data_IF_907558320932
#
_entry.id   IF_907558320932
#
_cell.length_a   1.000
_cell.length_b   1.000
_cell.length_c   1.000
_cell.angle_alpha   90.00
_cell.angle_beta   90.00
_cell.angle_gamma   90.00
#
_symmetry.space_group_name_H-M   'P 1'
#
loop_
_entity.id
_entity.type
_entity.pdbx_description
1 polymer ?
#
# COMPACT_ATOMS: atom_id res chain seq x y z
N UNK A 1 -33.02 3.18 -40.21
CA UNK A 1 -32.54 3.83 -38.92
C UNK A 1 -32.66 2.71 -37.72
N UNK A 2 -31.51 2.06 -38.37
CA UNK A 2 -31.50 0.48 -37.06
C UNK A 2 -30.87 1.13 -35.95
N UNK A 3 -31.45 0.85 -34.78
CA UNK A 3 -30.48 1.41 -33.76
C UNK A 3 -30.06 0.07 -33.29
N UNK A 4 -28.84 0.75 -32.95
CA UNK A 4 -27.45 -0.32 -32.65
C UNK A 4 -27.81 -0.19 -31.11
N UNK A 5 -28.18 -0.83 -30.52
CA UNK A 5 -28.29 -1.53 -29.10
C UNK A 5 -26.44 -1.49 -28.89
N UNK A 6 -26.40 -0.85 -28.08
CA UNK A 6 -24.74 -0.58 -27.50
C UNK A 6 -24.42 -2.10 -26.97
N UNK A 7 -24.01 -3.13 -27.24
CA UNK A 7 -23.34 -4.52 -26.93
C UNK A 7 -22.21 -3.93 -25.99
N UNK A 8 -22.30 -3.68 -24.95
CA UNK A 8 -21.01 -3.55 -23.76
C UNK A 8 -20.29 -4.48 -24.32
N UNK A 9 -19.29 -4.25 -24.59
CA UNK A 9 -18.17 -5.25 -25.46
C UNK A 9 -17.72 -6.02 -24.54
N UNK A 10 -17.99 -7.56 -25.14
CA UNK A 10 -17.01 -8.77 -24.51
C UNK A 10 -15.71 -9.25 -23.67
N UNK A 11 -15.20 -7.67 -24.22
CA UNK A 11 -13.95 -7.04 -23.12
C UNK A 11 -13.86 -7.22 -21.98
N UNK A 12 -15.13 -6.38 -21.13
CA UNK A 12 -15.25 -5.89 -19.64
C UNK A 12 -15.71 -6.89 -18.69
N UNK A 13 -16.05 -7.89 -19.26
CA UNK A 13 -16.53 -9.03 -18.73
C UNK A 13 -15.87 -10.12 -18.71
N UNK A 14 -14.59 -10.16 -19.12
CA UNK A 14 -13.19 -10.55 -19.08
C UNK A 14 -12.35 -10.45 -18.06
N UNK A 15 -12.30 -8.74 -17.71
CA UNK A 15 -11.30 -8.62 -16.19
C UNK A 15 -12.02 -9.14 -15.30
N UNK A 16 -13.02 -8.94 -14.58
CA UNK A 16 -13.03 -8.99 -13.59
C UNK A 16 -12.86 -11.15 -13.46
N UNK A 17 -13.40 -11.40 -14.39
CA UNK A 17 -12.76 -13.23 -14.48
C UNK A 17 -11.50 -13.34 -14.34
N UNK A 18 -10.41 -12.29 -14.26
CA UNK A 18 -8.92 -12.48 -14.41
C UNK A 18 -8.44 -11.95 -12.83
N UNK A 19 -8.21 -13.45 -11.76
CA UNK A 19 -8.04 -13.82 -10.65
C UNK A 19 -6.93 -12.92 -10.28
N UNK A 20 -5.63 -13.37 -10.72
CA UNK A 20 -5.03 -12.24 -10.49
C UNK A 20 -4.63 -10.71 -10.22
N UNK A 21 -6.03 -10.25 -10.94
CA UNK A 21 -5.94 -8.95 -11.28
C UNK A 21 -7.24 -8.40 -9.68
N UNK A 22 -8.14 -9.36 -9.94
CA UNK A 22 -9.44 -9.33 -8.81
C UNK A 22 -8.74 -9.55 -7.67
N UNK A 23 -7.72 -10.62 -7.11
CA UNK A 23 -6.85 -10.65 -6.05
C UNK A 23 -5.83 -9.29 -5.77
N UNK A 24 -5.59 -8.62 -6.65
CA UNK A 24 -4.93 -7.35 -6.27
C UNK A 24 -5.66 -6.20 -5.82
N UNK A 25 -6.13 -6.10 -6.74
CA UNK A 25 -7.60 -5.37 -6.01
C UNK A 25 -8.54 -5.21 -4.71
N UNK A 26 -8.77 -6.64 -4.65
CA UNK A 26 -9.29 -6.78 -3.14
C UNK A 26 -8.54 -6.42 -2.19
N UNK A 27 -7.03 -6.89 -2.11
CA UNK A 27 -5.80 -6.58 -1.28
C UNK A 27 -5.77 -4.87 -1.11
N UNK A 28 -5.60 -4.17 -2.51
CA UNK A 28 -5.37 -3.12 -2.61
C UNK A 28 -6.71 -1.94 -1.87
N UNK A 29 -7.95 -2.31 -1.91
CA UNK A 29 -9.03 -2.13 -1.19
C UNK A 29 -9.02 -2.62 0.23
N UNK A 30 -8.61 -3.39 0.65
CA UNK A 30 -8.14 -3.75 2.45
C UNK A 30 -7.71 -2.79 2.70
N UNK A 31 -6.26 -2.19 2.28
CA UNK A 31 -5.24 -1.34 2.42
C UNK A 31 -5.27 0.26 2.42
N UNK A 32 -6.56 0.59 1.42
CA UNK A 32 -6.69 1.45 1.21
C UNK A 32 -8.14 2.34 2.41
N UNK A 33 -8.94 1.17 2.58
CA UNK A 33 -9.95 1.08 3.85
C UNK A 33 -8.48 1.55 5.34
N UNK A 34 -7.79 1.01 5.38
CA UNK A 34 -6.60 0.88 6.55
C UNK A 34 -5.92 2.31 6.53
N UNK A 35 -5.89 3.07 5.37
CA UNK A 35 -4.96 3.87 5.08
C UNK A 35 -5.85 5.04 5.66
N UNK A 36 -7.39 4.98 4.58
CA UNK A 36 -8.02 6.04 5.05
C UNK A 36 -8.35 6.35 6.67
N UNK A 37 -8.67 4.99 7.26
CA UNK A 37 -9.12 5.15 9.10
C UNK A 37 -8.09 5.68 9.77
N UNK A 38 -7.09 5.15 8.86
CA UNK A 38 -5.77 5.91 9.67
C UNK A 38 -5.24 7.09 10.23
N UNK A 39 -5.55 7.93 8.64
CA UNK A 39 -5.51 8.95 8.67
C UNK A 39 -6.32 10.12 9.53
N UNK A 40 -7.75 9.84 9.36
CA UNK A 40 -8.92 9.94 9.97
C UNK A 40 -8.47 9.70 11.48
N UNK A 41 -8.42 8.43 12.47
CA UNK A 41 -7.24 8.28 13.34
C UNK A 41 -6.63 9.28 13.74
N UNK A 42 -5.82 9.46 13.74
CA UNK A 42 -4.37 10.22 13.59
C UNK A 42 -4.61 11.83 13.45
N UNK A 43 -5.48 11.81 12.88
CA UNK A 43 -5.91 13.67 12.84
C UNK A 43 -6.87 13.90 14.04
N UNK A 44 -7.77 12.72 14.32
CA UNK A 44 -8.85 13.24 15.11
C UNK A 44 -8.02 12.88 16.81
N UNK A 45 -7.36 12.01 16.96
CA UNK A 45 -6.48 11.57 18.14
C UNK A 45 -5.11 12.80 18.51
N UNK A 46 -4.74 13.10 17.41
CA UNK A 46 -3.87 14.35 17.64
C UNK A 46 -4.85 15.34 18.21
N UNK A 47 -5.55 15.82 17.82
CA UNK A 47 -6.57 16.79 18.42
C UNK A 47 -6.99 16.46 19.58
N UNK A 48 -7.46 15.06 19.91
CA UNK A 48 -8.12 14.93 21.12
C UNK A 48 -7.03 15.33 22.62
N UNK A 49 -7.89 15.88 23.54
CA UNK A 49 -7.80 16.46 24.96
C UNK A 49 -6.41 15.10 25.43
N UNK A 50 -5.52 15.74 25.70
CA UNK A 50 -4.43 14.11 26.71
C UNK A 50 -5.33 13.70 27.76
N UNK A 51 -6.06 13.94 28.90
CA UNK A 51 -7.34 13.14 29.28
C UNK A 51 -7.75 12.06 28.41
N UNK A 52 -8.04 11.96 27.30
CA UNK A 52 -8.50 11.12 26.22
C UNK A 52 -7.35 10.34 25.64
N UNK A 53 -6.18 10.46 25.74
CA UNK A 53 -5.29 9.73 25.06
C UNK A 53 -4.68 10.43 24.13
N UNK A 54 -5.37 11.86 23.50
CA UNK A 54 -4.69 12.34 22.38
C UNK A 54 -3.68 13.22 22.77
N UNK A 55 -3.14 13.99 21.59
CA UNK A 55 -2.03 15.07 21.96
C UNK A 55 -2.58 16.28 22.17
N UNK A 56 -3.53 16.82 22.35
CA UNK A 56 -4.16 18.25 22.76
C UNK A 56 -3.49 18.81 21.16
N UNK A 57 -3.19 18.67 20.13
CA UNK A 57 -2.72 19.23 19.03
C UNK A 57 -3.88 20.34 18.68
N UNK A 58 -3.40 21.52 17.90
CA UNK A 58 -4.46 22.49 17.26
C UNK A 58 -4.50 21.64 15.70
N UNK A 59 -5.52 21.96 15.18
CA UNK A 59 -5.94 21.00 13.96
C UNK A 59 -4.85 22.18 12.72
N UNK A 60 -4.16 23.53 13.28
CA UNK A 60 -3.02 24.04 12.55
C UNK A 60 -1.78 23.01 12.82
N UNK A 61 -1.10 22.56 14.18
CA UNK A 61 -0.14 21.45 14.03
C UNK A 61 -0.54 20.05 13.14
N UNK A 62 -1.77 19.77 13.50
CA UNK A 62 -1.74 18.21 12.50
C UNK A 62 -1.89 18.82 11.05
N UNK A 63 -2.05 20.08 10.48
CA UNK A 63 -1.66 20.41 9.09
C UNK A 63 -0.39 20.57 8.86
N UNK A 64 0.25 20.84 9.20
CA UNK A 64 1.89 20.99 9.71
C UNK A 64 2.31 19.56 9.59
N UNK A 65 1.82 18.52 10.21
CA UNK A 65 2.71 17.29 10.51
C UNK A 65 2.25 16.55 8.74
N UNK A 66 1.09 16.82 8.70
CA UNK A 66 0.50 15.93 7.10
C UNK A 66 1.02 16.81 6.15
N UNK A 67 1.35 18.52 5.82
CA UNK A 67 2.57 19.01 5.03
C UNK A 67 3.54 18.51 5.04
N UNK A 68 4.44 18.33 6.26
CA UNK A 68 5.47 17.35 6.07
C UNK A 68 5.74 16.44 5.62
N UNK A 69 4.54 15.58 5.90
CA UNK A 69 4.46 14.04 5.58
C UNK A 69 4.35 14.13 3.84
N UNK A 70 3.08 14.71 3.50
CA UNK A 70 3.10 14.98 2.17
C UNK A 70 4.50 15.04 1.06
N UNK A 71 5.58 16.12 1.46
CA UNK A 71 6.95 16.33 1.08
C UNK A 71 7.56 15.37 1.14
N UNK A 72 7.64 14.49 2.51
CA UNK A 72 8.82 13.32 2.79
C UNK A 72 8.08 12.08 1.39
N UNK A 73 6.60 11.79 1.56
CA UNK A 73 6.13 11.39 0.58
C UNK A 73 6.60 11.22 -1.22
N UNK A 74 6.26 12.81 -1.54
CA UNK A 74 6.94 13.22 -3.07
C UNK A 74 8.03 12.64 -3.43
N UNK A 75 9.20 12.87 -2.07
CA UNK A 75 10.48 12.90 -2.10
C UNK A 75 10.56 11.18 -2.26
N UNK A 76 10.15 10.18 -1.51
CA UNK A 76 10.37 8.95 -1.48
C UNK A 76 9.93 7.99 -2.78
N UNK A 77 8.69 9.02 -3.44
CA UNK A 77 7.52 8.28 -4.31
C UNK A 77 8.86 8.66 -5.92
N UNK A 78 9.25 9.70 -6.15
CA UNK A 78 10.16 9.65 -7.45
C UNK A 78 11.74 9.57 -7.43
N UNK A 79 12.28 9.63 -6.42
CA UNK A 79 13.28 9.07 -6.14
C UNK A 79 13.64 7.52 -5.97
N UNK A 80 13.13 7.10 -4.66
CA UNK A 80 13.61 6.06 -3.53
C UNK A 80 12.83 4.68 -4.26
N UNK A 81 11.23 5.25 -4.12
CA UNK A 81 10.86 3.92 -4.61
C UNK A 81 11.30 2.97 -6.18
N UNK A 82 11.23 3.64 -6.91
CA UNK A 82 11.80 3.25 -8.47
C UNK A 82 12.74 2.61 -7.97
N UNK A 83 13.94 2.83 -7.62
CA UNK A 83 15.15 1.88 -6.86
C UNK A 83 14.77 0.64 -6.25
N UNK A 84 13.87 1.05 -5.01
CA UNK A 84 13.13 -0.18 -4.25
C UNK A 84 12.56 -1.39 -5.59
N UNK A 85 11.70 -0.59 -6.36
CA UNK A 85 10.90 -1.50 -6.88
C UNK A 85 12.09 -2.32 -7.67
N UNK A 86 12.73 -1.60 -8.77
CA UNK A 86 13.30 -2.34 -9.59
C UNK A 86 14.58 -3.03 -9.09
N UNK A 87 14.76 -3.03 -7.83
CA UNK A 87 16.09 -4.27 -7.24
C UNK A 87 15.19 -5.61 -6.12
N UNK A 88 13.58 -5.15 -5.93
CA UNK A 88 13.05 -6.06 -4.58
C UNK A 88 11.79 -6.21 -5.34
N UNK A 89 11.15 -5.89 -6.60
CA UNK A 89 9.83 -5.98 -7.04
C UNK A 89 8.66 -5.67 -6.27
N UNK A 90 7.58 -5.21 -7.32
CA UNK A 90 6.61 -4.93 -6.42
C UNK A 90 5.78 -5.37 -4.53
N UNK A 91 6.28 -6.82 -5.25
CA UNK A 91 5.48 -7.62 -4.25
C UNK A 91 6.25 -7.66 -3.03
N UNK A 92 7.58 -7.70 -3.10
CA UNK A 92 8.45 -7.72 -1.49
C UNK A 92 8.43 -6.51 -1.14
N UNK A 93 8.59 -5.04 -1.77
CA UNK A 93 8.32 -4.20 -1.27
C UNK A 93 7.33 -3.70 -0.55
N UNK A 94 5.70 -4.37 -1.09
CA UNK A 94 5.00 -4.55 -0.61
C UNK A 94 4.21 -5.04 1.07
N UNK A 95 5.39 -6.59 0.78
CA UNK A 95 5.35 -7.09 2.15
C UNK A 95 6.24 -6.71 2.90
N UNK A 96 7.23 -5.91 2.67
CA UNK A 96 8.07 -5.48 3.58
C UNK A 96 7.36 -3.94 4.20
N UNK A 97 6.56 -3.67 3.17
CA UNK A 97 5.96 -2.31 4.10
C UNK A 97 4.96 -2.66 4.77
N UNK A 98 4.14 -3.50 4.49
CA UNK A 98 3.01 -4.26 5.42
C UNK A 98 3.97 -4.65 6.84
N UNK A 99 4.82 -5.28 6.93
CA UNK A 99 5.68 -6.04 8.10
C UNK A 99 6.08 -4.72 8.96
N UNK A 100 6.34 -3.83 8.01
CA UNK A 100 7.08 -2.61 9.27
C UNK A 100 5.75 -1.57 9.10
N UNK A 101 5.00 -1.49 8.76
CA UNK A 101 4.19 -1.05 9.26
C UNK A 101 3.68 -1.41 10.42
N UNK A 102 3.54 -2.28 10.85
CA UNK A 102 2.87 -3.24 12.05
C UNK A 102 3.51 -2.65 13.92
N UNK A 103 5.09 -3.46 13.68
CA UNK A 103 5.32 -2.48 14.57
C UNK A 103 5.71 -1.06 14.67
N UNK A 104 5.10 -0.35 13.53
CA UNK A 104 5.22 1.38 13.63
C UNK A 104 4.21 1.69 13.98
N UNK A 105 2.82 1.10 14.06
CA UNK A 105 1.28 1.19 14.44
C UNK A 105 1.35 1.18 16.37
N UNK A 106 2.21 -0.36 15.92
CA UNK A 106 1.91 -0.36 17.26
C UNK A 106 2.66 0.45 18.65
N UNK A 107 3.56 0.84 18.20
CA UNK A 107 4.27 2.68 18.62
C UNK A 107 3.55 3.36 18.80
N UNK A 108 2.67 3.96 18.40
CA UNK A 108 1.67 5.20 18.78
C UNK A 108 1.13 5.44 20.44
N UNK A 109 0.62 4.55 20.66
CA UNK A 109 0.30 4.32 22.36
C UNK A 109 1.77 5.23 22.84
N UNK A 110 2.42 4.98 22.54
CA UNK A 110 3.97 5.56 23.46
C UNK A 110 4.03 6.67 22.89
N UNK A 111 4.84 6.90 21.75
CA UNK A 111 4.47 8.55 21.11
C UNK A 111 3.78 9.31 21.83
N UNK A 112 2.56 8.67 22.27
CA UNK A 112 1.59 9.36 22.91
C UNK A 112 2.01 10.06 24.94
N UNK A 113 2.70 9.34 25.21
CA UNK A 113 3.79 9.92 26.55
C UNK A 113 4.90 10.84 26.52
N UNK A 114 5.00 11.29 24.91
CA UNK A 114 6.29 12.15 24.60
C UNK A 114 5.33 13.30 25.19
N UNK A 115 5.80 14.70 24.94
CA UNK A 115 5.45 16.05 25.53
C UNK A 115 6.41 16.96 24.62
N UNK A 116 6.03 17.93 24.33
CA UNK A 116 6.81 19.38 23.55
C UNK A 116 7.78 19.19 22.32
N UNK A 117 8.78 19.06 22.39
CA UNK A 117 9.41 19.01 21.13
C UNK A 117 9.94 17.73 20.53
N UNK A 118 10.31 16.84 21.67
CA UNK A 118 10.46 15.42 21.48
C UNK A 118 9.26 15.04 20.36
N UNK A 119 7.55 15.00 20.80
CA UNK A 119 6.79 14.67 20.31
C UNK A 119 6.63 14.89 19.23
N UNK A 120 6.69 16.01 18.82
CA UNK A 120 6.93 16.83 17.23
C UNK A 120 7.82 16.19 16.40
N UNK A 121 8.96 16.18 16.87
CA UNK A 121 9.60 15.27 15.87
C UNK A 121 9.59 13.55 15.70
N UNK A 122 9.44 12.73 16.72
CA UNK A 122 9.06 11.59 16.45
C UNK A 122 7.51 11.23 15.87
N UNK A 123 6.83 12.20 16.22
CA UNK A 123 5.09 12.11 15.81
C UNK A 123 5.63 12.65 14.49
N UNK A 124 6.05 13.51 13.86
CA UNK A 124 6.24 13.63 12.32
C UNK A 124 7.15 12.68 11.78
N UNK A 125 8.64 12.13 12.40
CA UNK A 125 9.13 10.88 11.58
C UNK A 125 8.28 9.42 11.39
N UNK A 126 7.47 9.18 12.35
CA UNK A 126 6.33 8.34 12.47
C UNK A 126 5.30 8.21 10.95
N UNK A 127 4.81 9.26 11.04
CA UNK A 127 3.73 9.66 9.79
C UNK A 127 4.58 9.58 8.76
N UNK A 128 6.01 10.94 8.46
CA UNK A 128 6.12 9.97 7.26
C UNK A 128 6.63 8.80 6.74
N UNK A 129 6.79 7.98 7.43
CA UNK A 129 7.33 6.71 7.19
C UNK A 129 6.19 6.04 7.54
N UNK A 130 5.43 6.13 8.33
CA UNK A 130 4.06 5.17 8.14
C UNK A 130 2.88 5.47 6.74
N UNK A 131 3.47 6.68 6.22
CA UNK A 131 2.65 7.01 4.59
C UNK A 131 3.33 6.48 3.76
N UNK A 132 4.69 6.40 3.78
CA UNK A 132 5.94 6.11 3.14
C UNK A 132 5.39 4.65 2.52
N UNK A 133 5.78 3.74 3.35
CA UNK A 133 5.32 2.36 4.26
C UNK A 133 4.03 1.99 3.00
N UNK A 134 2.84 2.91 3.58
CA UNK A 134 1.67 2.54 2.93
C UNK A 134 1.74 3.01 0.91
N UNK A 135 2.21 3.92 0.48
CA UNK A 135 2.23 4.34 -0.62
C UNK A 135 3.05 3.36 -1.24
N UNK A 136 4.03 2.66 -0.48
CA UNK A 136 4.99 1.41 -1.39
C UNK A 136 3.96 0.24 -1.86
N UNK A 137 2.76 -0.22 -0.29
CA UNK A 137 1.90 -0.98 -0.85
C UNK A 137 1.05 -0.58 -1.61
N UNK A 138 0.71 0.03 -1.77
CA UNK A 138 -0.65 1.05 -2.77
C UNK A 138 0.07 0.87 -4.37
N UNK A 139 1.07 1.43 -4.30
CA UNK A 139 2.12 1.29 -5.61
C UNK A 139 2.40 0.07 -6.13
N UNK A 140 2.51 -1.05 -5.47
CA UNK A 140 3.20 -1.92 -5.87
C UNK A 140 1.87 -3.38 -6.21
N UNK A 141 0.68 -2.85 -5.42
CA UNK A 141 -0.31 -3.44 -5.26
C UNK A 141 -1.03 -2.83 -7.51
N UNK A 142 -0.37 -1.38 -7.32
CA UNK A 142 -1.41 -1.00 -8.56
C UNK A 142 0.10 -1.51 -9.78
N UNK A 143 0.85 -1.81 -9.80
CA UNK A 143 1.93 -2.44 -10.57
C UNK A 143 1.33 -4.04 -11.12
N UNK A 144 0.89 -4.76 -10.00
CA UNK A 144 0.14 -6.27 -10.28
C UNK A 144 -0.64 -5.70 -10.78
N UNK A 145 -1.94 -5.23 -10.86
CA UNK A 145 -2.66 -4.83 -11.29
C UNK A 145 -2.60 -4.50 -12.73
N UNK A 146 -2.10 -3.57 -13.33
CA UNK A 146 -1.23 -3.25 -14.72
C UNK A 146 -0.68 -4.70 -15.30
N UNK A 147 0.13 -5.27 -14.39
CA UNK A 147 0.64 -6.39 -14.51
C UNK A 147 -0.09 -7.36 -15.38
N UNK A 148 -0.94 -8.09 -14.61
CA UNK A 148 -2.30 -8.53 -14.88
C UNK A 148 -3.25 -8.74 -16.20
N UNK A 149 -3.06 -7.36 -16.29
CA UNK A 149 -3.76 -7.11 -17.68
C UNK A 149 -2.72 -6.56 -18.76
N UNK A 150 -3.67 -6.66 -20.09
CA UNK A 150 -2.81 -6.30 -21.07
C UNK A 150 -2.89 -4.87 -21.78
N UNK A 151 -2.29 -3.64 -22.10
CA UNK A 151 -2.04 -2.83 -22.19
C UNK A 151 -3.44 -2.32 -22.61
N UNK A 152 -3.72 -2.42 -23.26
CA UNK A 152 -5.29 -2.15 -23.79
C UNK A 152 -6.44 -1.83 -23.35
N UNK A 153 -6.41 -2.87 -21.74
CA UNK A 153 -7.32 -2.60 -21.38
C UNK A 153 -6.78 -2.31 -19.86
N UNK A 154 -5.66 -1.72 -19.30
CA UNK A 154 -5.33 -1.09 -18.14
C UNK A 154 -6.43 0.30 -18.00
N UNK A 155 -6.58 0.87 -18.71
CA UNK A 155 -7.50 2.05 -18.64
C UNK A 155 -8.73 1.64 -17.59
N UNK A 156 -9.42 0.73 -18.47
CA UNK A 156 -10.40 -0.38 -17.98
C UNK A 156 -10.70 -0.84 -16.35
N UNK A 157 -9.37 -1.55 -16.34
CA UNK A 157 -9.19 -2.23 -15.25
C UNK A 157 -8.65 -1.10 -13.95
N UNK A 158 -7.43 -0.28 -14.27
CA UNK A 158 -8.24 0.74 -13.19
C UNK A 158 -9.13 1.92 -13.04
N UNK A 159 -9.74 2.25 -13.76
CA UNK A 159 -11.37 2.79 -13.65
C UNK A 159 -11.95 1.69 -12.86
N UNK A 160 -11.92 0.79 -13.10
CA UNK A 160 -12.70 -0.56 -12.02
C UNK A 160 -12.26 -0.43 -10.43
N UNK A 161 -10.52 -0.64 -10.40
CA UNK A 161 -9.52 -0.50 -9.41
C UNK A 161 -10.00 0.76 -8.50
N UNK A 162 -10.12 2.07 -9.05
CA UNK A 162 -10.06 3.09 -8.33
C UNK A 162 -12.15 3.14 -8.21
N UNK A 163 -12.92 3.16 -8.60
CA UNK A 163 -13.88 3.13 -8.55
C UNK A 163 -14.17 2.46 -6.75
N UNK A 164 -14.23 0.95 -6.93
CA UNK A 164 -13.79 -0.13 -5.70
C UNK A 164 -12.69 0.57 -4.75
N UNK A 165 -11.81 0.50 -4.63
CA UNK A 165 -10.55 1.47 -3.96
C UNK A 165 -11.92 2.96 -3.12
N UNK A 166 -12.05 3.56 -4.11
CA UNK A 166 -12.76 4.69 -3.59
C UNK A 166 -14.09 4.49 -2.51
N UNK A 167 -14.96 3.05 -2.88
CA UNK A 167 -15.80 3.06 -2.26
C UNK A 167 -15.40 2.73 -0.66
N UNK A 168 -14.24 1.96 -0.99
CA UNK A 168 -13.50 1.72 0.29
C UNK A 168 -13.01 2.71 1.00
N UNK A 169 -12.38 3.40 0.66
CA UNK A 169 -12.02 4.85 1.15
C UNK A 169 -13.35 5.30 2.28
N UNK A 170 -14.66 5.64 1.44
CA UNK A 170 -15.30 6.27 2.19
C UNK A 170 -15.84 5.90 3.53
N UNK A 171 -15.60 4.57 3.44
CA UNK A 171 -16.03 3.89 5.31
C UNK A 171 -14.79 3.97 6.00
N UNK A 172 -13.78 4.55 5.38
CA UNK A 172 -12.77 4.56 6.21
C UNK A 172 -12.63 5.62 7.49
N UNK A 173 -13.31 7.01 7.49
CA UNK A 173 -13.64 7.80 8.34
C UNK A 173 -14.63 7.45 9.28
N UNK A 174 -15.48 7.14 8.71
CA UNK A 174 -16.58 6.20 9.88
C UNK A 174 -16.34 5.45 10.44
N UNK A 175 -15.69 4.55 10.00
CA UNK A 175 -14.96 3.66 10.88
C UNK A 175 -13.70 3.70 11.73
N UNK A 176 -13.15 4.59 11.22
CA UNK A 176 -12.09 5.15 12.15
C UNK A 176 -12.57 6.20 13.32
N UNK A 177 -13.63 7.08 12.87
CA UNK A 177 -14.04 8.14 14.08
C UNK A 177 -14.79 6.78 14.91
N UNK A 178 -15.15 6.16 14.67
CA UNK A 178 -15.96 5.53 15.19
C UNK A 178 -15.32 4.97 16.42
N UNK A 179 -14.45 3.92 15.95
CA UNK A 179 -13.47 3.00 16.64
C UNK A 179 -12.57 4.04 17.47
N UNK A 180 -12.39 5.19 17.27
CA UNK A 180 -11.78 6.27 18.17
C UNK A 180 -12.76 6.52 19.59
N UNK A 181 -13.86 7.12 19.07
CA UNK A 181 -15.21 7.17 19.88
C UNK A 181 -15.16 6.25 21.32
N UNK A 182 -15.20 5.07 21.00
CA UNK A 182 -15.19 3.59 21.21
C UNK A 182 -14.03 3.26 22.44
N UNK A 183 -12.60 4.16 22.00
CA UNK A 183 -11.75 3.69 22.65
C UNK A 183 -11.52 4.85 23.69
N UNK A 184 -11.86 6.24 23.49
CA UNK A 184 -11.99 6.62 24.56
C UNK A 184 -12.96 7.01 25.47
N UNK A 185 -13.74 5.77 25.51
CA UNK A 185 -14.55 5.82 26.30
C UNK A 185 -14.30 4.61 27.31
N UNK A 186 -13.19 3.86 27.10
CA UNK A 186 -12.69 2.92 27.42
C UNK A 186 -11.19 3.10 28.08
N UNK A 187 -10.92 4.44 28.63
CA UNK A 187 -9.47 4.68 29.28
C UNK A 187 -8.84 3.62 30.08
N UNK A 188 -9.96 3.47 31.24
CA UNK A 188 -10.10 2.77 32.28
C UNK A 188 -9.70 1.16 32.11
N UNK A 189 -10.10 0.47 31.00
CA UNK A 189 -9.97 -0.96 30.68
C UNK A 189 -8.64 -1.60 31.54
N UNK A 190 -9.04 -2.70 31.74
CA UNK A 190 -7.66 -3.61 32.38
C UNK A 190 -6.53 -4.03 30.79
N UNK A 191 -7.56 -4.27 29.54
CA UNK A 191 -7.13 -4.99 28.86
C UNK A 191 -6.96 -3.80 27.16
N UNK A 192 -6.00 -3.27 26.60
CA UNK A 192 -5.86 -2.44 25.87
C UNK A 192 -7.14 -0.84 25.56
N UNK A 193 -6.42 -0.48 27.04
CA UNK A 193 -6.76 0.88 26.97
C UNK A 193 -6.56 2.05 26.14
N UNK A 194 -7.85 2.71 25.93
CA UNK A 194 -7.70 3.98 25.15
C UNK A 194 -7.28 3.34 23.54
N UNK A 195 -6.05 4.48 23.55
CA UNK A 195 -5.37 4.05 22.53
C UNK A 195 -4.83 2.75 21.99
N UNK A 196 -4.60 2.45 22.41
CA UNK A 196 -3.90 0.58 22.39
C UNK A 196 -4.68 0.15 21.86
N UNK A 197 -6.11 0.07 22.03
CA UNK A 197 -7.20 -0.71 21.15
C UNK A 197 -7.06 -0.19 19.70
N UNK A 198 -7.30 1.13 19.59
CA UNK A 198 -7.63 1.39 18.37
C UNK A 198 -6.10 1.11 17.48
N UNK A 199 -4.89 1.23 17.63
CA UNK A 199 -4.13 0.90 16.98
C UNK A 199 -3.40 -0.73 16.85
N UNK A 200 -4.09 -1.62 17.72
CA UNK A 200 -4.22 -2.60 17.95
C UNK A 200 -5.08 -3.19 17.02
N UNK A 201 -6.40 -3.09 16.68
CA UNK A 201 -7.46 -2.72 15.60
C UNK A 201 -6.38 -2.84 14.15
N UNK A 202 -6.30 -1.25 14.33
CA UNK A 202 -5.46 -1.17 12.72
C UNK A 202 -4.17 -2.50 12.33
N UNK A 203 -3.68 -2.54 13.13
CA UNK A 203 -2.63 -3.44 13.24
C UNK A 203 -3.18 -4.79 12.70
N UNK A 204 -4.16 -5.53 12.96
CA UNK A 204 -5.03 -6.51 13.04
C UNK A 204 -5.45 -6.36 11.72
N UNK A 205 -5.85 -5.42 11.05
CA UNK A 205 -6.45 -4.93 9.54
C UNK A 205 -5.34 -5.22 8.97
N UNK A 206 -4.42 -4.49 9.13
CA UNK A 206 -2.79 -4.35 8.22
C UNK A 206 -2.38 -5.66 8.12
N UNK A 207 -2.25 -6.69 9.43
CA UNK A 207 -2.13 -8.11 9.53
C UNK A 207 -2.96 -8.88 8.59
N UNK A 208 -3.98 -8.83 8.61
CA UNK A 208 -5.50 -9.95 7.51
C UNK A 208 -4.75 -9.11 6.03
N UNK A 209 -4.58 -8.22 6.00
CA UNK A 209 -4.23 -7.47 4.36
C UNK A 209 -3.01 -7.76 3.95
N UNK A 210 -1.64 -8.42 5.10
CA UNK A 210 -0.62 -9.18 4.76
C UNK A 210 -0.53 -10.50 4.59
N UNK A 211 -1.77 -10.87 4.92
CA UNK A 211 -1.73 -12.12 5.18
C UNK A 211 -2.70 -12.68 3.60
N UNK A 212 -3.01 -11.56 3.01
CA UNK A 212 -3.88 -11.75 1.87
C UNK A 212 -2.76 -11.42 0.70
N UNK A 213 -1.80 -10.85 0.86
CA UNK A 213 -0.06 -11.11 0.25
C UNK A 213 0.08 -12.13 -0.32
N UNK A 214 0.09 -12.98 0.52
CA UNK A 214 0.61 -14.76 0.51
C UNK A 214 -0.13 -15.40 -0.23
N UNK A 215 0.72 -16.11 -1.09
CA UNK A 215 -0.27 -17.68 -1.66
C UNK A 215 -1.08 -18.36 -1.10
N UNK A 216 -2.13 -18.71 -1.31
CA UNK A 216 -3.00 -18.81 -2.48
C UNK A 216 -3.80 -17.54 -2.49
N UNK A 217 -3.98 -16.46 -2.18
CA UNK A 217 -4.41 -15.26 -2.14
C UNK A 217 -3.80 -14.29 -3.60
N UNK A 218 -3.09 -13.74 -3.42
CA UNK A 218 -2.38 -12.99 -4.23
C UNK A 218 -1.63 -13.58 -5.16
N UNK A 219 -2.02 -13.93 -6.43
CA UNK A 219 -1.81 -14.53 -7.27
C UNK A 219 -0.53 -13.05 -8.25
N UNK A 220 0.72 -13.76 -8.39
CA UNK A 220 1.71 -12.61 -9.28
C UNK A 220 1.07 -12.83 -10.96
N UNK A 221 0.95 -12.18 -11.25
CA UNK A 221 0.80 -12.30 -12.83
C UNK A 221 2.48 -12.94 -13.40
N UNK A 222 2.06 -14.20 -14.59
CA UNK A 222 3.32 -14.02 -14.98
C UNK A 222 3.98 -13.60 -15.81
N UNK A 223 5.07 -13.00 -14.96
CA UNK A 223 6.40 -11.85 -16.27
C UNK A 223 6.69 -12.61 -17.53
N UNK A 224 5.45 -12.40 -18.42
CA UNK A 224 5.99 -12.53 -19.84
C UNK A 224 7.19 -11.49 -19.94
N UNK A 225 8.46 -12.01 -18.91
CA UNK A 225 9.56 -10.88 -19.41
C UNK A 225 10.44 -12.34 -20.12
N UNK A 226 10.46 -12.30 -21.72
CA UNK A 226 11.47 -12.96 -21.91
C UNK A 226 12.67 -12.85 -21.12
N UNK A 227 13.46 -14.27 -20.61
CA UNK A 227 14.46 -14.07 -20.46
C UNK A 227 15.83 -13.47 -21.12
N UNK A 228 16.03 -12.43 -20.29
CA UNK A 228 16.75 -11.05 -21.05
C UNK A 228 17.27 -11.43 -22.40
N UNK A 229 17.53 -10.74 -23.38
CA UNK A 229 18.48 -10.54 -24.78
C UNK A 229 19.87 -10.44 -24.47
N UNK A 230 20.29 -10.37 -23.22
CA UNK A 230 21.35 -11.09 -22.31
C UNK A 230 21.70 -12.55 -22.67
N UNK A 231 20.76 -13.76 -22.61
CA UNK A 231 21.18 -14.62 -22.56
C UNK A 231 21.61 -15.03 -24.27
N UNK A 232 20.59 -14.71 -24.88
CA UNK A 232 20.38 -15.21 -25.87
C UNK A 232 21.25 -14.54 -27.05
N UNK A 233 22.33 -13.32 -26.40
CA UNK A 233 23.31 -13.03 -27.00
C UNK A 233 24.63 -13.72 -26.67
N UNK A 234 24.66 -14.08 -24.85
CA UNK A 234 25.44 -14.85 -24.64
C UNK A 234 25.72 -16.36 -25.24
N UNK A 235 24.37 -17.05 -25.31
CA UNK A 235 24.46 -18.28 -26.63
C UNK A 235 25.08 -18.04 -27.85
N UNK A 236 24.57 -17.02 -28.39
CA UNK A 236 25.27 -17.11 -29.56
C UNK A 236 26.31 -16.52 -30.40
N UNK A 237 26.68 -15.68 -28.92
CA UNK A 237 29.06 -15.19 -28.49
C UNK A 237 29.38 -16.73 -28.69
N UNK A 238 29.13 -17.37 -27.51
CA UNK A 238 29.73 -18.84 -27.32
C UNK A 238 29.15 -19.44 -28.43
N UNK A 239 28.52 -19.83 -29.01
CA UNK A 239 28.36 -20.36 -30.35
C UNK A 239 28.91 -20.12 -31.38
N UNK A 240 29.44 -18.74 -31.74
CA UNK A 240 30.25 -18.61 -32.53
C UNK A 240 31.75 -18.34 -32.35
N UNK A 241 31.76 -18.24 -30.92
CA UNK A 241 33.49 -18.92 -30.64
C UNK A 241 33.85 -20.18 -30.83
N UNK A 242 33.12 -21.03 -30.30
CA UNK A 242 33.05 -22.58 -30.52
C UNK A 242 32.96 -23.08 -32.02
N UNK A 243 32.36 -22.47 -32.65
CA UNK A 243 32.15 -22.88 -34.13
C UNK A 243 34.38 -22.22 -35.16
N UNK A 244 34.04 -20.99 -34.29
CA UNK A 244 35.80 -20.52 -34.42
C UNK A 244 36.89 -21.37 -34.17
N UNK A 245 36.90 -21.54 -32.84
CA UNK A 245 38.27 -22.69 -32.66
C UNK A 245 37.89 -23.79 -33.11
N UNK A 246 36.27 -24.39 -33.61
CA UNK A 246 36.29 -25.98 -34.43
C UNK A 246 37.21 -25.71 -36.34
N UNK A 247 37.33 -24.62 -36.64
CA UNK A 247 37.74 -23.94 -37.99
C UNK A 247 39.16 -24.03 -37.74
N UNK A 248 39.99 -23.70 -36.41
CA UNK A 248 41.02 -23.51 -36.99
C UNK A 248 42.23 -24.50 -36.42
N UNK A 249 41.52 -25.88 -35.82
CA UNK A 249 42.15 -27.33 -35.72
C UNK A 249 43.06 -27.59 -36.80
N UNK A 250 44.05 -28.00 -37.05
CA UNK A 250 44.76 -28.57 -38.41
C UNK A 250 44.60 -29.95 -38.69
#
# INVERSE_FOLDING_TARGET
MTHSESKIPNSQKSLLKNWPLVSAIIVYCVFQLHDMAYLEILSLWAVSPRSLGGLSFTTADVGQVLAITCVGLLVFQLFVYPLMERNFGPVMVSRAGAVLSIPLLASYPYIALLSGFCLSIVLNCASVLKNVLSVSISTGLLILQNRAVPQEQRGASNGVSMCLMSFAKTIGPAAGGSLLSWAQRRQDADILPGDQLVFFILNVIEFLGLLLNFKPFLHEPEDNIPKSKHEESADQENGIQERRSQSELP
#
